data_IF_257972400933
#
_entry.id   IF_257972400933
#
_cell.length_a   1.000
_cell.length_b   1.000
_cell.length_c   1.000
_cell.angle_alpha   90.00
_cell.angle_beta   90.00
_cell.angle_gamma   90.00
#
_symmetry.space_group_name_H-M   'P 1'
#
loop_
_entity.id
_entity.type
_entity.pdbx_description
1 polymer ?
#
# COMPACT_ATOMS: atom_id res chain seq x y z
N UNK A 1 -16.96 -4.58 5.58
CA UNK A 1 -15.38 -4.02 5.51
C UNK A 1 -15.12 -3.64 3.71
N UNK A 2 -15.58 -1.95 3.59
CA UNK A 2 -15.29 -1.66 1.96
C UNK A 2 -13.64 -1.92 1.65
N UNK A 3 -13.37 -1.35 2.36
CA UNK A 3 -11.77 -1.87 2.14
C UNK A 3 -11.31 -3.05 1.17
N UNK A 4 -12.49 -4.40 0.67
CA UNK A 4 -12.39 -5.49 0.61
C UNK A 4 -12.83 -5.20 -1.17
N UNK A 5 -13.40 -4.02 -1.22
CA UNK A 5 -14.20 -4.31 -2.35
C UNK A 5 -13.46 -3.01 -3.56
N UNK A 6 -13.25 -3.21 -4.68
CA UNK A 6 -12.68 -2.39 -5.77
C UNK A 6 -13.54 -1.25 -5.97
N UNK A 7 -12.93 -0.35 -6.92
CA UNK A 7 -13.64 0.80 -7.58
C UNK A 7 -14.98 0.54 -8.32
N UNK A 8 -14.89 -0.55 -9.28
CA UNK A 8 -15.71 -0.52 -9.85
C UNK A 8 -17.10 -1.98 -9.30
N UNK A 9 -16.29 -2.36 -7.76
CA UNK A 9 -17.96 -2.66 -7.67
C UNK A 9 -18.39 -2.02 -6.68
N UNK A 10 -17.83 -0.49 -6.35
CA UNK A 10 -18.54 0.49 -5.46
C UNK A 10 -19.56 1.12 -6.92
N UNK A 11 -19.00 1.31 -8.07
CA UNK A 11 -19.55 1.78 -9.20
C UNK A 11 -20.58 1.03 -9.90
N UNK A 12 -20.18 -0.08 -9.54
CA UNK A 12 -21.67 -1.38 -10.04
C UNK A 12 -23.07 -1.22 -8.84
N UNK A 13 -22.79 -1.11 -7.60
CA UNK A 13 -23.67 -0.85 -6.12
C UNK A 13 -24.34 0.48 -6.65
N UNK A 14 -23.35 1.61 -6.94
CA UNK A 14 -23.95 3.20 -7.28
C UNK A 14 -25.01 2.61 -8.16
N UNK A 15 -24.71 2.29 -9.84
CA UNK A 15 -25.84 2.36 -10.36
C UNK A 15 -27.33 1.30 -10.34
N UNK A 16 -26.66 0.47 -9.10
CA UNK A 16 -28.05 -0.68 -8.63
C UNK A 16 -28.83 0.59 -7.52
N UNK A 17 -28.24 1.62 -7.36
CA UNK A 17 -29.30 2.36 -6.47
C UNK A 17 -30.53 3.20 -6.98
N UNK A 18 -31.53 2.34 -6.92
CA UNK A 18 -32.75 2.19 -7.78
C UNK A 18 -33.89 2.83 -6.54
N UNK A 19 -34.40 3.42 -6.92
CA UNK A 19 -35.82 3.30 -6.28
C UNK A 19 -36.70 4.30 -6.60
N UNK A 20 -38.06 3.83 -7.11
CA UNK A 20 -39.29 5.03 -7.95
C UNK A 20 -39.84 5.40 -7.12
N UNK A 21 -40.00 4.84 -5.50
CA UNK A 21 -41.08 5.56 -4.77
C UNK A 21 -40.08 5.71 -3.29
N UNK A 22 -39.02 6.08 -3.39
CA UNK A 22 -37.95 6.67 -2.02
C UNK A 22 -38.33 8.13 -1.64
N UNK A 23 -38.64 7.75 -0.35
CA UNK A 23 -38.86 9.38 0.46
C UNK A 23 -37.81 10.18 0.70
N UNK A 24 -36.59 9.55 0.87
CA UNK A 24 -35.69 9.92 1.03
C UNK A 24 -34.21 9.75 0.16
N UNK A 25 -33.28 11.10 0.30
CA UNK A 25 -32.13 10.92 -0.85
C UNK A 25 -31.21 9.42 -0.71
N UNK A 26 -31.25 8.74 -1.81
CA UNK A 26 -30.38 7.17 -1.64
C UNK A 26 -29.11 7.70 -1.30
N UNK A 27 -28.21 6.84 -0.54
CA UNK A 27 -26.84 7.20 0.17
C UNK A 27 -26.35 6.00 0.44
N UNK A 28 -24.89 5.19 -0.13
CA UNK A 28 -24.41 4.44 0.53
C UNK A 28 -23.31 4.57 1.69
N UNK A 29 -23.86 4.25 2.86
CA UNK A 29 -22.97 3.78 4.11
C UNK A 29 -22.09 3.25 3.90
N UNK A 30 -20.47 3.14 3.83
CA UNK A 30 -19.60 2.11 4.02
C UNK A 30 -18.59 2.47 5.00
N UNK A 31 -18.57 0.74 5.91
CA UNK A 31 -17.84 0.91 6.89
C UNK A 31 -16.60 0.10 6.74
N UNK A 32 -14.97 0.60 7.50
CA UNK A 32 -13.80 -0.38 7.21
C UNK A 32 -13.00 0.43 8.10
N UNK A 33 -12.55 -0.56 8.18
CA UNK A 33 -10.92 -0.65 8.94
C UNK A 33 -10.00 0.64 7.65
N UNK A 34 -8.78 1.10 8.25
CA UNK A 34 -7.57 1.53 7.38
C UNK A 34 -7.05 0.26 6.87
N UNK A 35 -6.92 0.37 5.37
CA UNK A 35 -5.83 0.17 4.29
C UNK A 35 -5.39 0.66 3.38
N UNK A 36 -3.85 0.72 3.40
CA UNK A 36 -2.86 1.69 2.69
C UNK A 36 -2.98 1.10 1.58
N UNK A 37 -3.72 -0.44 0.71
CA UNK A 37 -3.78 -0.65 -0.43
C UNK A 37 -4.98 -0.69 -1.17
N UNK A 38 -5.84 -0.20 -0.40
CA UNK A 38 -7.19 0.09 -0.70
C UNK A 38 -7.35 1.06 -2.01
N UNK A 39 -8.07 0.12 -3.05
CA UNK A 39 -8.15 0.80 -4.40
C UNK A 39 -9.08 2.35 -4.37
N UNK A 40 -9.73 2.87 -3.63
CA UNK A 40 -10.43 3.99 -3.73
C UNK A 40 -9.55 4.90 -1.99
N UNK A 41 -8.67 4.50 -1.83
CA UNK A 41 -7.88 5.68 -0.92
C UNK A 41 -8.15 7.00 -1.34
N UNK A 42 -7.50 7.50 -2.19
CA UNK A 42 -7.72 8.88 -3.12
C UNK A 42 -9.00 8.95 -2.99
N UNK A 43 -10.54 8.53 -2.45
CA UNK A 43 -11.40 9.31 -1.95
C UNK A 43 -11.38 10.11 -0.80
N UNK A 44 -10.90 9.52 -0.08
CA UNK A 44 -10.39 9.72 1.75
C UNK A 44 -9.21 10.51 1.69
N UNK A 45 -8.15 10.24 1.27
CA UNK A 45 -7.04 10.46 1.28
C UNK A 45 -7.05 12.60 1.52
N UNK A 46 -8.53 13.57 0.94
CA UNK A 46 -7.74 14.77 1.71
C UNK A 46 -8.49 14.93 2.84
N UNK A 47 -9.58 13.91 3.31
CA UNK A 47 -9.62 14.14 4.80
C UNK A 47 -8.47 13.30 6.13
N UNK A 48 -7.10 13.07 5.70
CA UNK A 48 -6.03 12.46 6.45
C UNK A 48 -5.31 13.55 6.41
N UNK A 49 -4.34 13.76 7.62
CA UNK A 49 -3.40 14.51 7.77
C UNK A 49 -2.22 13.42 6.67
N UNK A 50 -1.19 14.35 6.64
CA UNK A 50 0.34 14.05 5.82
C UNK A 50 0.55 12.48 6.65
N UNK A 51 0.32 12.19 7.92
CA UNK A 51 0.97 10.80 8.55
C UNK A 51 -0.15 9.79 8.00
N UNK A 52 -1.29 10.06 7.81
CA UNK A 52 -2.33 9.20 7.01
C UNK A 52 -3.41 9.02 8.47
N UNK A 53 -3.27 9.49 9.38
CA UNK A 53 -4.47 10.00 10.23
C UNK A 53 -5.39 10.69 10.36
N UNK A 54 -6.90 10.52 10.36
CA UNK A 54 -7.88 11.30 9.96
C UNK A 54 -7.92 12.97 10.93
N UNK A 55 -7.96 13.64 9.56
CA UNK A 55 -8.44 15.08 10.40
C UNK A 55 -9.35 15.09 10.84
N UNK A 56 -9.66 15.16 11.45
CA UNK A 56 -11.32 15.31 12.48
C UNK A 56 -12.18 16.44 12.54
N UNK A 57 -10.99 17.87 11.81
CA UNK A 57 -11.35 18.95 11.76
C UNK A 57 -12.29 19.04 10.20
N UNK A 58 -12.12 18.00 9.19
CA UNK A 58 -12.74 17.53 8.07
C UNK A 58 -13.67 16.44 8.27
N UNK A 59 -14.27 16.26 9.71
CA UNK A 59 -15.23 14.95 9.43
C UNK A 59 -16.86 15.30 8.97
N UNK A 60 -17.32 14.75 8.46
CA UNK A 60 -18.50 15.15 7.82
C UNK A 60 -18.81 16.28 6.88
N UNK A 61 -17.61 16.65 6.60
CA UNK A 61 -17.38 17.60 5.69
C UNK A 61 -17.72 17.09 3.80
N UNK A 62 -18.38 17.56 3.12
CA UNK A 62 -18.95 17.42 2.13
C UNK A 62 -18.00 17.59 0.98
N UNK A 63 -17.37 16.85 0.18
CA UNK A 63 -16.96 16.91 -0.99
C UNK A 63 -17.72 16.42 -2.22
N UNK A 64 -17.93 16.92 -3.64
CA UNK A 64 -18.58 16.64 -4.71
C UNK A 64 -17.91 15.86 -5.87
N UNK A 65 -18.57 15.37 -6.19
CA UNK A 65 -17.66 14.77 -7.49
C UNK A 65 -18.82 14.46 -9.09
N UNK A 66 -18.22 14.21 -10.09
CA UNK A 66 -18.77 13.61 -11.20
C UNK A 66 -17.87 12.73 -12.15
N UNK A 67 -18.56 11.91 -12.35
CA UNK A 67 -17.58 10.85 -13.27
C UNK A 67 -17.63 11.39 -14.60
N UNK A 68 -16.46 11.82 -15.35
CA UNK A 68 -16.66 12.04 -16.59
C UNK A 68 -15.40 11.59 -17.69
N UNK A 69 -16.48 10.53 -18.75
CA UNK A 69 -15.37 9.81 -19.41
C UNK A 69 -14.82 8.55 -18.63
N UNK A 70 -15.42 8.22 -17.44
CA UNK A 70 -14.83 7.06 -16.52
C UNK A 70 -13.98 7.75 -15.15
N UNK A 71 -13.30 9.27 -15.47
CA UNK A 71 -12.59 10.06 -14.21
C UNK A 71 -13.36 10.31 -13.57
N UNK A 72 -12.80 10.47 -12.03
CA UNK A 72 -13.76 11.43 -11.33
C UNK A 72 -13.24 12.57 -11.38
N UNK A 73 -13.83 13.56 -11.60
CA UNK A 73 -13.68 14.78 -11.20
C UNK A 73 -14.12 15.15 -9.86
N UNK A 74 -13.40 15.77 -9.15
CA UNK A 74 -13.51 16.27 -7.79
C UNK A 74 -13.79 17.56 -7.56
N UNK A 75 -14.58 18.01 -6.62
CA UNK A 75 -14.54 19.76 -5.89
C UNK A 75 -14.91 19.71 -4.38
N UNK A 76 -14.33 20.91 -4.01
CA UNK A 76 -14.80 20.69 -2.30
C UNK A 76 -16.34 21.57 -2.08
N UNK A 77 -16.30 22.43 -3.55
CA UNK A 77 -17.56 23.09 -4.16
C UNK A 77 -18.54 22.51 -5.09
N UNK A 78 -20.34 22.37 -4.70
CA UNK A 78 -20.78 21.77 -5.98
C UNK A 78 -20.98 22.75 -7.26
N UNK A 79 -20.96 24.35 -6.61
CA UNK A 79 -21.08 25.35 -7.52
C UNK A 79 -20.44 25.17 -9.07
N UNK A 80 -18.74 24.96 -8.19
CA UNK A 80 -17.78 24.68 -9.41
C UNK A 80 -17.89 23.59 -10.14
N UNK A 81 -19.04 22.23 -9.64
CA UNK A 81 -19.17 21.59 -10.74
C UNK A 81 -20.42 21.50 -11.21
N UNK A 82 -21.61 22.26 -11.32
CA UNK A 82 -22.48 22.96 -11.87
C UNK A 82 -21.92 23.97 -12.95
N UNK A 83 -21.22 24.97 -12.73
CA UNK A 83 -21.00 25.20 -13.77
C UNK A 83 -19.92 24.61 -14.81
N UNK A 84 -19.54 23.74 -15.23
CA UNK A 84 -19.04 23.07 -15.88
C UNK A 84 -19.54 21.95 -16.33
N UNK A 85 -20.88 21.44 -15.78
CA UNK A 85 -21.21 20.02 -16.16
C UNK A 85 -22.89 20.58 -15.81
N UNK A 86 -23.42 21.42 -15.41
CA UNK A 86 -24.98 22.00 -15.59
C UNK A 86 -25.25 21.69 -14.44
N UNK A 87 -26.33 22.46 -14.01
CA UNK A 87 -27.25 22.54 -12.77
C UNK A 87 -28.56 21.07 -12.44
N UNK A 88 -28.67 20.22 -11.89
CA UNK A 88 -29.80 19.26 -12.08
C UNK A 88 -29.43 18.02 -11.26
N UNK A 89 -30.63 17.24 -11.57
CA UNK A 89 -30.39 15.73 -11.69
C UNK A 89 -29.48 15.56 -12.62
N UNK A 90 -29.48 15.78 -14.15
CA UNK A 90 -28.55 15.55 -15.03
C UNK A 90 -27.52 15.52 -15.51
N UNK A 91 -26.78 16.53 -14.57
CA UNK A 91 -25.30 16.84 -13.77
C UNK A 91 -24.74 15.90 -13.68
N UNK A 92 -25.12 14.68 -12.98
CA UNK A 92 -24.33 13.59 -12.02
C UNK A 92 -23.95 13.93 -10.97
N UNK A 93 -23.46 14.97 -10.48
CA UNK A 93 -22.91 15.41 -9.73
C UNK A 93 -23.56 14.53 -8.17
N UNK A 94 -22.66 14.20 -7.62
CA UNK A 94 -22.75 13.35 -6.33
C UNK A 94 -21.45 14.12 -5.05
N UNK A 95 -22.73 13.66 -3.89
CA UNK A 95 -21.68 14.11 -2.30
C UNK A 95 -20.69 13.49 -2.20
N UNK A 96 -19.83 13.55 -1.62
CA UNK A 96 -18.89 12.19 -0.44
C UNK A 96 -18.74 12.53 0.88
N UNK A 97 -18.27 12.31 1.72
CA UNK A 97 -17.78 12.42 2.99
C UNK A 97 -17.74 11.32 3.55
N UNK A 98 -16.18 11.48 4.58
CA UNK A 98 -15.70 10.68 5.18
C UNK A 98 -15.77 11.09 6.74
N UNK A 99 -15.93 9.85 7.35
CA UNK A 99 -16.21 10.59 9.54
C UNK A 99 -15.30 9.60 9.99
N UNK A 100 -13.96 10.31 10.92
CA UNK A 100 -13.47 8.90 11.47
C UNK A 100 -14.19 8.41 12.70
N UNK A 101 -13.88 7.57 12.81
CA UNK A 101 -14.41 6.48 14.39
C UNK A 101 -13.38 5.81 14.98
N UNK A 102 -13.44 6.09 16.11
CA UNK A 102 -12.58 4.95 16.91
C UNK A 102 -12.93 4.09 18.18
N UNK A 103 -12.08 3.47 18.52
CA UNK A 103 -13.04 2.69 19.62
C UNK A 103 -13.18 3.49 21.15
N UNK A 104 -12.83 5.02 21.04
CA UNK A 104 -13.12 5.52 22.15
C UNK A 104 -14.44 6.60 22.10
N UNK A 105 -15.25 6.42 20.55
CA UNK A 105 -16.54 6.95 20.50
C UNK A 105 -17.47 5.60 20.68
N UNK A 106 -17.61 4.96 21.42
CA UNK A 106 -18.31 3.78 21.71
C UNK A 106 -17.97 3.51 23.25
N UNK A 107 -18.92 4.36 24.05
CA UNK A 107 -18.82 4.07 25.39
C UNK A 107 -19.59 2.90 25.89
N UNK A 108 -20.59 2.29 25.17
CA UNK A 108 -21.65 1.10 25.68
C UNK A 108 -20.21 -0.54 25.59
N UNK A 109 -19.14 -0.08 25.03
CA UNK A 109 -17.79 -0.57 24.54
C UNK A 109 -17.57 -1.03 25.76
N UNK A 110 -16.71 0.43 26.14
CA UNK A 110 -15.87 0.04 26.86
C UNK A 110 -16.38 0.21 28.18
N UNK A 111 -17.26 0.11 28.45
CA UNK A 111 -18.07 0.10 29.61
C UNK A 111 -18.87 -1.31 30.10
N UNK A 112 -18.61 -2.04 28.83
CA UNK A 112 -19.20 -3.76 29.17
C UNK A 112 -17.58 -4.57 28.78
N UNK A 113 -16.93 -4.10 27.97
CA UNK A 113 -15.15 -4.56 28.29
C UNK A 113 -14.05 -3.31 28.53
N UNK A 114 -13.48 -3.09 29.54
CA UNK A 114 -13.01 -1.82 30.14
C UNK A 114 -11.32 -2.31 29.44
N UNK A 115 -11.02 -3.76 29.46
CA UNK A 115 -9.99 -3.99 29.21
C UNK A 115 -9.60 -4.20 27.48
N UNK A 116 -10.35 -3.61 26.55
CA UNK A 116 -10.96 -3.91 24.97
C UNK A 116 -9.75 -2.34 24.89
N UNK A 117 -9.57 -1.76 25.00
CA UNK A 117 -8.14 -0.34 25.12
C UNK A 117 -7.37 -1.29 24.89
N UNK A 118 -6.89 -1.66 26.48
CA UNK A 118 -5.18 -2.38 26.48
C UNK A 118 -5.22 -3.57 25.77
N UNK A 119 -5.69 -4.08 25.72
CA UNK A 119 -6.00 -5.49 24.80
C UNK A 119 -5.49 -5.11 22.91
N UNK A 120 -6.03 -4.04 22.41
CA UNK A 120 -5.72 -3.24 21.19
C UNK A 120 -4.03 -2.80 21.22
N UNK A 121 -3.88 -1.79 22.15
CA UNK A 121 -2.84 -0.97 22.65
C UNK A 121 -1.68 -2.32 22.81
N UNK A 122 -2.15 -4.04 22.88
CA UNK A 122 -1.29 -5.15 22.65
C UNK A 122 -0.49 -5.20 21.64
N UNK A 123 -1.64 -5.15 20.87
CA UNK A 123 -1.07 -5.86 19.42
C UNK A 123 0.00 -5.22 18.69
N UNK A 124 0.54 -5.84 17.59
CA UNK A 124 1.64 -5.52 16.88
C UNK A 124 1.60 -3.57 16.45
N UNK A 125 2.60 -2.89 16.07
CA UNK A 125 2.96 -1.77 16.04
C UNK A 125 1.53 -1.04 14.84
N UNK A 126 1.75 -1.91 13.42
CA UNK A 126 0.65 -1.93 12.38
C UNK A 126 -0.37 -1.58 12.86
N UNK A 127 -1.00 -2.61 13.89
CA UNK A 127 -2.34 -3.01 14.28
C UNK A 127 -3.10 -1.80 14.75
N UNK A 128 -2.21 -1.67 15.67
CA UNK A 128 -2.41 -0.72 16.65
C UNK A 128 -2.74 0.78 16.05
N UNK A 129 -1.75 1.39 14.79
CA UNK A 129 -1.99 2.44 14.01
C UNK A 129 -3.13 2.22 13.53
N UNK A 130 -3.63 1.28 12.37
CA UNK A 130 -4.07 1.32 12.40
C UNK A 130 -5.82 1.01 12.71
N UNK A 131 -5.64 0.03 13.81
CA UNK A 131 -7.01 -0.20 14.22
C UNK A 131 -8.08 0.54 15.40
N UNK A 132 -6.33 1.64 16.24
CA UNK A 132 -6.53 2.34 17.83
C UNK A 132 -6.36 3.77 16.92
N UNK A 133 -5.32 4.08 15.82
CA UNK A 133 -4.99 5.67 15.44
C UNK A 133 -5.94 5.99 14.37
N UNK A 134 -6.21 4.70 13.63
CA UNK A 134 -7.13 4.88 11.95
C UNK A 134 -6.17 5.65 10.80
N UNK A 135 -5.26 4.78 11.38
CA UNK A 135 -4.33 5.41 10.35
C UNK A 135 -4.08 4.90 8.84
N UNK A 136 -4.10 5.24 7.46
CA UNK A 136 -4.37 4.72 6.33
C UNK A 136 -3.56 4.49 5.35
N UNK A 137 -1.98 4.99 6.21
CA UNK A 137 -0.58 5.00 5.42
C UNK A 137 0.33 4.17 5.62
N UNK A 138 -0.11 3.59 7.36
CA UNK A 138 0.88 2.77 7.85
C UNK A 138 0.81 1.16 7.14
N UNK A 139 1.81 1.13 6.72
CA UNK A 139 1.90 -0.15 5.84
C UNK A 139 2.50 -1.30 7.08
N UNK A 140 2.41 -2.66 7.49
CA UNK A 140 3.73 -3.59 7.80
C UNK A 140 5.32 -3.60 7.05
N UNK A 141 6.02 -2.19 7.77
CA UNK A 141 7.13 -2.02 7.12
C UNK A 141 7.54 -3.76 7.01
N UNK A 142 7.94 -3.54 5.68
CA UNK A 142 8.72 -4.65 4.92
C UNK A 142 10.10 -4.98 5.70
N UNK A 143 10.66 -4.22 6.57
CA UNK A 143 11.22 -3.89 8.53
C UNK A 143 10.39 -4.70 9.30
N UNK A 144 9.77 -5.31 9.14
CA UNK A 144 8.86 -7.03 9.76
C UNK A 144 10.15 -8.14 9.68
N UNK A 145 10.67 -7.98 8.61
CA UNK A 145 11.34 -9.48 8.14
C UNK A 145 12.85 -8.89 8.13
N UNK A 146 12.97 -7.50 8.12
CA UNK A 146 14.08 -6.96 7.73
C UNK A 146 14.49 -5.79 8.58
N UNK A 147 15.08 -5.52 9.74
CA UNK A 147 15.64 -3.74 9.89
C UNK A 147 17.44 -3.53 10.00
N UNK A 148 17.25 -2.71 9.23
CA UNK A 148 18.63 -1.69 8.63
C UNK A 148 19.49 -1.81 9.91
N UNK A 149 19.42 -1.82 10.98
CA UNK A 149 20.11 -1.82 12.28
C UNK A 149 20.67 -3.06 12.81
N UNK A 150 19.95 -4.22 12.40
CA UNK A 150 20.81 -5.46 12.05
C UNK A 150 21.92 -5.75 11.28
N UNK A 151 22.01 -4.59 10.18
CA UNK A 151 23.04 -5.01 9.44
C UNK A 151 24.15 -3.85 10.07
N UNK A 152 25.41 -4.50 10.01
CA UNK A 152 26.52 -3.63 10.23
C UNK A 152 27.38 -3.25 8.75
N UNK A 153 27.28 -1.92 8.19
CA UNK A 153 28.26 -1.90 7.21
C UNK A 153 29.63 -1.81 7.03
N UNK A 154 30.53 -2.89 6.62
CA UNK A 154 32.00 -3.50 6.90
C UNK A 154 31.88 -2.81 5.54
N UNK A 155 33.83 -2.56 5.88
CA UNK A 155 34.30 -1.88 4.25
C UNK A 155 35.44 -2.58 3.62
N UNK A 156 35.86 -3.93 4.39
CA UNK A 156 35.90 -4.94 3.99
C UNK A 156 36.02 -6.35 4.63
N UNK A 157 35.96 -7.56 4.19
CA UNK A 157 35.91 -9.37 4.33
C UNK A 157 37.14 -10.10 3.76
N UNK A 158 37.52 -10.69 5.19
CA UNK A 158 38.31 -11.95 4.33
C UNK A 158 37.75 -13.18 3.67
N UNK A 159 37.88 -12.80 1.72
CA UNK A 159 37.44 -14.21 1.12
C UNK A 159 38.02 -15.84 1.77
N UNK A 160 39.27 -15.87 2.62
CA UNK A 160 39.38 -17.00 2.84
C UNK A 160 38.18 -17.55 4.26
N UNK A 161 37.59 -16.79 4.90
CA UNK A 161 36.41 -16.85 6.32
C UNK A 161 35.07 -17.31 4.93
N UNK A 162 35.12 -17.36 3.81
CA UNK A 162 33.80 -17.17 3.04
C UNK A 162 33.55 -18.90 3.18
N UNK A 163 32.48 -19.80 3.50
CA UNK A 163 31.92 -20.76 3.89
C UNK A 163 31.33 -21.41 2.17
N UNK A 164 30.13 -20.61 2.29
CA UNK A 164 29.23 -20.46 1.34
C UNK A 164 29.02 -19.33 0.34
N UNK A 165 28.51 -18.91 -0.91
CA UNK A 165 28.31 -17.97 -1.48
C UNK A 165 27.42 -18.46 -2.49
N UNK A 166 26.14 -18.10 -2.62
CA UNK A 166 25.11 -17.93 -3.13
C UNK A 166 24.40 -16.80 -3.66
N UNK A 167 24.11 -16.56 -5.16
CA UNK A 167 23.00 -15.45 -5.68
C UNK A 167 21.42 -16.35 -5.46
N UNK A 168 20.94 -15.24 -5.17
CA UNK A 168 19.34 -15.46 -5.39
C UNK A 168 18.42 -14.55 -5.72
N UNK A 169 17.53 -14.85 -6.80
CA UNK A 169 16.85 -13.96 -7.79
C UNK A 169 15.47 -13.85 -7.70
N UNK A 170 14.67 -13.00 -7.57
CA UNK A 170 13.55 -12.70 -7.46
C UNK A 170 13.28 -11.87 -9.16
N UNK A 171 12.26 -12.52 -9.76
CA UNK A 171 12.19 -12.64 -11.37
C UNK A 171 10.73 -11.74 -11.13
N UNK A 172 10.59 -10.05 -11.47
CA UNK A 172 9.47 -9.37 -11.80
C UNK A 172 8.77 -9.70 -13.76
N UNK A 173 8.05 -9.81 -13.69
CA UNK A 173 7.47 -10.46 -15.55
C UNK A 173 6.77 -9.02 -16.10
N UNK A 174 6.81 -7.81 -15.55
CA UNK A 174 5.80 -6.72 -15.74
C UNK A 174 6.80 -5.62 -16.01
N UNK A 175 6.68 -5.13 -17.09
CA UNK A 175 7.61 -4.65 -17.57
C UNK A 175 6.70 -2.85 -17.86
N UNK A 176 7.28 -1.99 -17.63
CA UNK A 176 6.77 -0.27 -18.04
C UNK A 176 5.87 -0.28 -18.77
N UNK A 177 5.00 0.12 -18.41
CA UNK A 177 3.50 0.71 -19.42
C UNK A 177 2.65 1.95 -18.75
N UNK A 178 1.86 2.84 -19.83
CA UNK A 178 1.51 3.61 -19.53
C UNK A 178 -0.05 3.12 -18.44
N UNK A 179 -0.51 1.17 -18.90
CA UNK A 179 -0.75 0.85 -17.71
C UNK A 179 -0.75 0.28 -16.18
N UNK A 180 0.69 0.22 -16.37
CA UNK A 180 1.40 0.10 -15.13
C UNK A 180 2.83 1.27 -15.39
N UNK A 181 2.39 2.15 -14.60
CA UNK A 181 3.64 2.64 -14.51
C UNK A 181 4.75 2.75 -13.41
N UNK A 182 4.71 2.12 -12.74
CA UNK A 182 5.28 1.09 -11.76
C UNK A 182 5.81 0.05 -11.41
N UNK A 183 6.07 -0.62 -12.25
CA UNK A 183 6.05 -2.23 -12.58
C UNK A 183 7.26 -2.45 -11.45
N UNK A 184 7.13 -4.00 -10.56
CA UNK A 184 8.24 -4.06 -9.78
C UNK A 184 9.88 -4.63 -10.38
N UNK A 185 10.15 -4.47 -9.71
CA UNK A 185 11.86 -4.88 -9.97
C UNK A 185 12.26 -6.51 -10.18
N UNK A 186 13.13 -6.68 -11.15
CA UNK A 186 13.87 -8.16 -10.97
C UNK A 186 15.43 -7.92 -10.21
N UNK A 187 15.29 -8.29 -9.04
CA UNK A 187 16.15 -8.35 -8.14
C UNK A 187 17.13 -9.52 -7.79
N UNK A 188 18.62 -9.11 -7.81
CA UNK A 188 19.33 -10.27 -7.28
C UNK A 188 20.31 -9.96 -5.96
N UNK A 189 20.35 -10.99 -5.42
CA UNK A 189 21.43 -10.37 -3.79
C UNK A 189 22.63 -11.91 -3.92
N UNK A 190 23.66 -11.21 -4.28
CA UNK A 190 24.39 -12.08 -3.73
C UNK A 190 24.94 -12.06 -2.19
N UNK A 191 25.14 -13.74 -1.67
CA UNK A 191 25.26 -13.22 0.03
C UNK A 191 26.07 -14.34 0.17
N UNK A 192 27.04 -13.89 0.86
CA UNK A 192 28.46 -15.10 1.96
C UNK A 192 27.97 -15.90 2.83
N UNK A 193 28.61 -16.75 3.30
CA UNK A 193 28.15 -17.14 5.00
C UNK A 193 29.59 -17.66 4.98
N UNK A 194 30.50 -16.98 6.29
CA UNK A 194 31.36 -16.73 6.85
C UNK A 194 31.32 -18.49 7.62
N UNK A 195 32.88 -18.90 8.42
CA UNK A 195 32.85 -19.84 9.67
C UNK A 195 32.25 -19.22 10.64
N UNK A 196 32.44 -17.95 11.06
CA UNK A 196 31.35 -17.76 12.03
C UNK A 196 30.32 -17.71 11.99
N UNK A 197 29.23 -18.36 10.79
CA UNK A 197 28.02 -18.04 10.81
C UNK A 197 27.40 -16.56 10.26
N UNK A 198 28.43 -15.54 10.37
CA UNK A 198 27.99 -14.51 9.75
C UNK A 198 27.59 -14.26 8.19
N UNK A 199 26.57 -13.53 7.91
CA UNK A 199 25.93 -13.57 6.51
C UNK A 199 26.36 -11.99 6.06
N UNK A 200 27.18 -11.75 4.94
CA UNK A 200 27.83 -10.83 4.25
C UNK A 200 27.29 -10.77 2.91
N UNK A 201 26.42 -9.37 2.96
CA UNK A 201 26.08 -8.89 1.53
C UNK A 201 26.66 -8.49 0.63
N UNK A 202 27.63 -8.87 -0.80
CA UNK A 202 28.13 -8.99 -1.25
C UNK A 202 27.82 -7.81 -2.33
N UNK A 203 26.84 -8.28 -3.08
CA UNK A 203 26.56 -7.42 -4.59
C UNK A 203 24.69 -7.44 -4.01
N UNK A 204 24.28 -6.52 -4.84
CA UNK A 204 22.79 -6.17 -5.25
C UNK A 204 22.43 -5.86 -6.11
N UNK A 205 21.95 -5.94 -7.12
CA UNK A 205 21.33 -5.74 -8.42
C UNK A 205 19.88 -5.38 -8.60
N UNK A 206 19.33 -4.50 -8.96
CA UNK A 206 18.12 -3.91 -9.33
C UNK A 206 18.25 -3.36 -10.65
N UNK A 207 17.03 -4.02 -11.56
CA UNK A 207 16.96 -3.87 -12.99
C UNK A 207 15.36 -4.01 -12.86
N UNK A 208 14.54 -3.27 -13.99
CA UNK A 208 13.68 -3.35 -14.76
C UNK A 208 13.98 -4.34 -16.47
N UNK A 209 13.63 -5.32 -16.52
CA UNK A 209 14.41 -6.21 -17.76
C UNK A 209 13.33 -6.89 -18.23
N UNK A 210 13.37 -7.41 -19.58
CA UNK A 210 11.96 -8.54 -19.96
C UNK A 210 12.65 -9.94 -19.64
N UNK A 211 11.43 -10.48 -19.33
CA UNK A 211 11.45 -11.90 -19.19
C UNK A 211 12.27 -12.68 -20.07
N UNK A 212 12.56 -12.46 -21.44
CA UNK A 212 13.85 -12.83 -22.82
C UNK A 212 15.05 -12.52 -22.21
N UNK A 213 15.07 -11.25 -21.28
CA UNK A 213 16.88 -10.95 -20.71
C UNK A 213 17.33 -12.00 -19.24
N UNK A 214 16.11 -12.59 -18.88
CA UNK A 214 16.98 -13.11 -17.74
C UNK A 214 18.30 -13.64 -17.47
N UNK A 215 18.08 -14.74 -18.96
CA UNK A 215 19.14 -15.68 -18.79
C UNK A 215 20.46 -15.00 -19.25
N UNK A 216 20.53 -13.70 -19.70
CA UNK A 216 21.76 -12.89 -20.22
C UNK A 216 22.11 -12.58 -18.83
N UNK A 217 21.08 -12.04 -17.93
CA UNK A 217 21.64 -11.30 -16.85
C UNK A 217 22.10 -12.19 -15.51
N UNK A 218 21.54 -13.36 -15.56
CA UNK A 218 21.67 -14.45 -14.84
C UNK A 218 23.33 -15.13 -15.04
N UNK A 219 23.67 -14.89 -16.54
CA UNK A 219 25.18 -15.27 -17.08
C UNK A 219 25.90 -14.37 -17.18
N UNK A 220 25.74 -12.83 -17.09
CA UNK A 220 26.51 -11.56 -16.46
C UNK A 220 26.65 -11.82 -15.16
N UNK A 221 25.72 -11.94 -14.27
CA UNK A 221 25.98 -11.69 -12.80
C UNK A 221 27.02 -13.38 -12.22
N UNK A 222 27.06 -14.43 -12.79
CA UNK A 222 27.74 -15.22 -12.85
C UNK A 222 28.91 -15.21 -13.34
N UNK A 223 29.44 -14.46 -14.30
CA UNK A 223 30.97 -14.27 -14.41
C UNK A 223 31.43 -13.13 -13.77
N UNK A 224 30.85 -12.31 -13.13
CA UNK A 224 30.72 -11.18 -12.26
C UNK A 224 31.83 -12.12 -10.76
N UNK A 225 30.73 -12.71 -10.28
CA UNK A 225 30.27 -13.28 -9.15
C UNK A 225 31.75 -14.58 -8.96
N UNK A 226 32.19 -14.86 -10.44
CA UNK A 226 33.31 -15.76 -10.62
C UNK A 226 34.44 -14.73 -10.43
N UNK A 227 34.61 -13.68 -10.78
CA UNK A 227 35.81 -13.06 -10.97
C UNK A 227 36.02 -12.53 -9.57
N UNK A 228 35.38 -12.14 -8.84
CA UNK A 228 35.40 -12.02 -6.75
C UNK A 228 35.42 -12.77 -6.44
N UNK A 229 34.72 -13.96 -6.61
CA UNK A 229 34.67 -14.68 -5.76
C UNK A 229 35.35 -15.96 -5.88
N UNK A 230 35.65 -16.29 -6.66
CA UNK A 230 36.10 -17.71 -7.45
C UNK A 230 35.19 -18.80 -7.76
N UNK A 231 35.43 -20.10 -7.68
CA UNK A 231 34.19 -21.11 -8.62
C UNK A 231 33.14 -21.25 -7.66
N UNK A 232 33.12 -20.49 -6.15
CA UNK A 232 32.49 -21.35 -5.41
C UNK A 232 30.95 -20.49 -5.21
N UNK A 233 30.42 -19.91 -6.40
CA UNK A 233 29.14 -19.37 -6.47
C UNK A 233 27.85 -20.37 -7.18
N UNK A 234 26.81 -20.49 -6.25
CA UNK A 234 25.75 -21.10 -6.48
C UNK A 234 24.37 -20.54 -6.55
N UNK A 235 23.77 -20.39 -7.94
CA UNK A 235 22.65 -20.23 -8.10
C UNK A 235 21.56 -20.86 -7.65
N UNK A 236 20.11 -19.80 -6.91
CA UNK A 236 19.30 -20.80 -6.81
C UNK A 236 18.18 -19.62 -7.12
#
# INVERSE_FOLDING_TARGET
EATHFSREMFEYLVKRMRSAKAKHKKQMVLTCNPDPDWDCLDWIRPYLLDDGTPDTAKDGVLRYYVVDNGEYVWSDDRETLEEKYGAGPDAGIRSFTFISANCLDNPPLLENDPTYVSNLKAQPFVDVQRYFYGNWYVRPSTVGYFRRDWCEEITAYDPSEITKLVRAWDFAATLKSDAVPSPDYTVSVLMAKTKTNDYIVLDVRRMRIRPGDWETQIVDAWEYDRQICGNVVRII
#
